data_IF_019060054487
#
_entry.id   IF_019060054487
#
_cell.length_a   1.000
_cell.length_b   1.000
_cell.length_c   1.000
_cell.angle_alpha   90.00
_cell.angle_beta   90.00
_cell.angle_gamma   90.00
#
_symmetry.space_group_name_H-M   'P 1'
#
loop_
_entity.id
_entity.type
_entity.pdbx_description
1 polymer ?
#
# COMPACT_ATOMS: atom_id res chain seq x y z
N UNK A 1 -15.20 -43.73 21.34
CA UNK A 1 -15.85 -43.42 21.43
C UNK A 1 -16.50 -42.32 20.64
N UNK A 2 -17.24 -42.25 19.53
CA UNK A 2 -18.15 -41.29 18.47
C UNK A 2 -18.18 -39.92 18.66
N UNK A 3 -17.07 -39.03 17.96
CA UNK A 3 -17.46 -37.66 17.33
C UNK A 3 -18.82 -38.06 16.15
N UNK A 4 -20.03 -37.17 16.97
CA UNK A 4 -20.96 -37.19 15.92
C UNK A 4 -20.64 -35.26 14.55
N UNK A 5 -19.85 -35.68 13.38
CA UNK A 5 -19.58 -34.10 12.88
C UNK A 5 -20.34 -34.58 11.35
N UNK A 6 -20.60 -33.14 10.87
CA UNK A 6 -21.52 -32.69 10.53
C UNK A 6 -21.43 -33.80 9.14
N UNK A 7 -20.64 -34.53 8.71
CA UNK A 7 -20.00 -35.63 7.90
C UNK A 7 -20.33 -36.85 8.21
N UNK A 8 -20.64 -37.12 9.23
CA UNK A 8 -20.71 -38.71 10.01
C UNK A 8 -20.12 -38.73 11.15
N UNK A 9 -20.48 -40.13 11.56
CA UNK A 9 -19.50 -40.25 13.03
C UNK A 9 -18.13 -41.03 12.51
N UNK A 10 -16.96 -40.11 13.59
CA UNK A 10 -15.74 -40.25 13.53
C UNK A 10 -15.15 -40.67 15.04
N UNK A 11 -14.50 -41.71 14.55
CA UNK A 11 -13.88 -42.20 16.27
C UNK A 11 -13.01 -41.29 16.71
N UNK A 12 -13.41 -40.63 18.01
CA UNK A 12 -12.27 -39.73 18.93
C UNK A 12 -10.73 -40.18 18.67
N UNK A 13 -10.79 -41.35 19.17
CA UNK A 13 -9.32 -41.98 18.86
C UNK A 13 -8.62 -41.87 17.87
N UNK A 14 -9.05 -41.69 16.68
CA UNK A 14 -8.13 -41.87 15.68
C UNK A 14 -8.25 -40.37 15.06
N UNK A 15 -8.30 -39.52 15.55
CA UNK A 15 -8.52 -37.92 15.49
C UNK A 15 -7.21 -37.49 15.44
N UNK A 16 -6.79 -36.77 14.61
CA UNK A 16 -5.15 -35.78 14.79
C UNK A 16 -5.45 -34.54 15.91
N UNK A 17 -4.87 -33.62 15.66
CA UNK A 17 -4.92 -32.67 16.90
C UNK A 17 -5.33 -31.57 16.42
N UNK A 18 -5.26 -31.11 15.31
CA UNK A 18 -6.23 -30.06 14.77
C UNK A 18 -7.33 -30.73 14.89
N UNK A 19 -7.82 -31.46 14.50
CA UNK A 19 -9.38 -31.92 14.42
C UNK A 19 -10.29 -32.22 15.58
N UNK A 20 -9.08 -32.95 16.39
CA UNK A 20 -9.84 -32.99 17.89
C UNK A 20 -9.71 -31.59 18.55
N UNK A 21 -8.99 -30.84 18.45
CA UNK A 21 -8.97 -29.89 19.12
C UNK A 21 -10.21 -28.48 18.02
N UNK A 22 -10.49 -28.64 16.99
CA UNK A 22 -11.68 -27.73 16.77
C UNK A 22 -12.72 -28.42 16.81
N UNK A 23 -13.12 -29.83 16.70
CA UNK A 23 -14.47 -30.27 17.42
C UNK A 23 -14.84 -30.22 19.05
N UNK A 24 -13.92 -30.14 19.59
CA UNK A 24 -13.86 -29.94 21.00
C UNK A 24 -14.43 -28.53 21.51
N UNK A 25 -13.59 -27.44 21.04
CA UNK A 25 -13.83 -26.06 20.87
C UNK A 25 -15.58 -25.54 20.24
N UNK A 26 -15.42 -26.19 18.86
CA UNK A 26 -17.27 -26.53 18.54
C UNK A 26 -18.25 -27.13 19.22
N UNK A 27 -18.44 -28.16 20.33
CA UNK A 27 -18.81 -28.81 21.16
C UNK A 27 -19.25 -28.01 22.35
N UNK A 28 -18.27 -27.05 22.88
CA UNK A 28 -18.36 -26.23 23.83
C UNK A 28 -18.82 -25.11 23.80
N UNK A 29 -19.09 -24.99 22.28
CA UNK A 29 -19.97 -23.92 22.23
C UNK A 29 -21.16 -23.70 21.47
N UNK A 30 -21.12 -24.94 20.79
CA UNK A 30 -22.99 -25.17 19.96
C UNK A 30 -23.70 -26.12 20.74
N UNK A 31 -23.07 -27.61 21.71
CA UNK A 31 -23.45 -28.49 22.61
C UNK A 31 -22.39 -28.76 23.85
N UNK A 32 -22.88 -27.87 24.60
CA UNK A 32 -22.08 -28.28 26.16
C UNK A 32 -22.31 -29.48 27.28
N UNK A 33 -24.15 -29.17 26.66
CA UNK A 33 -24.81 -31.07 27.01
C UNK A 33 -23.85 -32.06 27.17
N UNK A 34 -23.52 -32.20 25.38
CA UNK A 34 -22.71 -33.70 25.39
C UNK A 34 -21.69 -33.85 26.04
N UNK A 35 -21.19 -33.52 27.65
CA UNK A 35 -20.43 -33.21 28.88
C UNK A 35 -19.34 -35.16 28.20
N UNK A 36 -19.91 -35.92 28.03
CA UNK A 36 -19.27 -37.46 27.66
C UNK A 36 -18.07 -37.22 26.39
N UNK A 37 -18.22 -36.57 25.43
CA UNK A 37 -17.89 -36.39 24.27
C UNK A 37 -16.71 -35.15 24.56
N UNK A 38 -17.21 -34.15 24.93
CA UNK A 38 -16.14 -33.23 25.52
C UNK A 38 -15.39 -33.51 26.39
N UNK A 39 -15.29 -34.05 27.13
CA UNK A 39 -14.34 -35.01 27.94
C UNK A 39 -13.32 -36.16 27.48
N UNK A 40 -14.21 -36.95 26.52
CA UNK A 40 -13.05 -38.03 25.56
C UNK A 40 -12.23 -37.18 24.26
N UNK A 41 -13.13 -35.63 23.77
CA UNK A 41 -11.96 -35.15 22.78
C UNK A 41 -11.17 -34.15 23.47
N UNK A 42 -11.29 -33.91 24.96
CA UNK A 42 -10.61 -33.04 25.33
C UNK A 42 -9.23 -33.82 26.47
N UNK A 43 -9.92 -35.24 26.27
CA UNK A 43 -8.72 -36.22 26.75
C UNK A 43 -8.06 -36.91 25.63
N UNK A 44 -8.55 -37.13 24.40
CA UNK A 44 -7.61 -36.56 23.46
C UNK A 44 -6.74 -36.20 22.79
N UNK A 45 -6.86 -34.54 22.74
CA UNK A 45 -6.52 -33.53 22.84
C UNK A 45 -4.83 -33.34 23.77
N UNK A 46 -5.38 -33.75 24.65
CA UNK A 46 -3.88 -33.98 26.44
C UNK A 46 -3.40 -34.90 25.77
N UNK A 47 -3.52 -35.82 25.27
CA UNK A 47 -2.96 -37.47 24.96
C UNK A 47 -1.94 -37.10 23.24
N UNK A 48 -2.17 -36.28 22.79
CA UNK A 48 -1.39 -35.47 21.50
C UNK A 48 -1.01 -34.32 21.82
N UNK A 49 -1.24 -33.81 22.25
CA UNK A 49 -0.79 -32.73 22.89
C UNK A 49 1.00 -33.50 23.96
N UNK A 50 1.04 -34.36 24.90
CA UNK A 50 1.81 -34.93 25.42
C UNK A 50 2.74 -35.65 24.55
N UNK A 51 1.61 -36.21 23.50
CA UNK A 51 2.44 -36.57 21.70
C UNK A 51 3.23 -35.77 21.58
N UNK A 52 3.08 -34.63 21.04
CA UNK A 52 3.80 -33.86 20.06
C UNK A 52 4.96 -33.05 21.51
N UNK A 53 4.57 -33.02 22.74
CA UNK A 53 5.73 -32.89 23.72
C UNK A 53 6.82 -33.96 23.74
N UNK A 54 6.31 -35.14 23.67
CA UNK A 54 7.49 -36.23 24.08
C UNK A 54 8.18 -36.30 22.61
N UNK A 55 7.85 -35.56 21.69
CA UNK A 55 8.77 -36.19 20.49
C UNK A 55 9.57 -35.46 20.26
N UNK A 56 10.89 -35.65 20.28
CA UNK A 56 12.42 -34.78 20.16
C UNK A 56 12.45 -35.08 18.56
N UNK A 57 11.70 -35.32 17.60
CA UNK A 57 11.34 -34.93 16.40
C UNK A 57 10.73 -34.05 16.04
N UNK A 58 10.05 -33.37 16.76
CA UNK A 58 9.11 -31.91 16.20
C UNK A 58 9.74 -30.46 16.89
N UNK A 59 11.19 -30.73 16.72
CA UNK A 59 11.56 -29.66 16.17
C UNK A 59 11.27 -28.87 15.45
N UNK A 60 10.91 -28.01 14.64
CA UNK A 60 10.52 -27.20 13.72
C UNK A 60 11.77 -26.75 13.28
N UNK A 61 12.39 -27.60 11.76
CA UNK A 61 13.28 -27.48 11.36
C UNK A 61 14.26 -26.07 11.09
N UNK A 62 14.76 -25.82 12.16
CA UNK A 62 16.50 -25.31 12.24
C UNK A 62 17.45 -26.07 11.59
N UNK A 63 18.13 -26.14 10.30
CA UNK A 63 18.86 -26.21 9.47
C UNK A 63 20.05 -26.21 10.08
N UNK A 64 20.88 -26.48 11.22
CA UNK A 64 21.71 -26.40 12.53
C UNK A 64 22.64 -27.34 11.09
N UNK A 65 22.90 -27.29 10.56
CA UNK A 65 24.30 -28.27 9.64
C UNK A 65 25.57 -28.60 11.08
N UNK A 66 25.92 -30.18 11.20
CA UNK A 66 26.87 -30.40 11.68
C UNK A 66 28.10 -29.72 12.10
N UNK A 67 28.23 -29.50 12.73
CA UNK A 67 30.18 -29.09 13.72
C UNK A 67 30.72 -29.13 12.04
N UNK A 68 31.27 -30.10 11.61
CA UNK A 68 31.89 -30.38 9.91
C UNK A 68 31.36 -29.79 8.97
N UNK A 69 30.55 -29.47 8.96
CA UNK A 69 29.43 -28.73 7.78
C UNK A 69 29.68 -27.10 7.96
N UNK A 70 29.94 -26.72 9.26
CA UNK A 70 29.61 -25.43 9.52
C UNK A 70 31.53 -24.91 9.35
N UNK A 71 32.29 -25.48 9.03
CA UNK A 71 33.49 -25.45 9.13
C UNK A 71 33.72 -24.70 7.57
N UNK A 72 33.30 -25.93 6.38
CA UNK A 72 32.91 -25.84 5.26
C UNK A 72 32.10 -24.89 4.70
N UNK A 73 31.13 -24.15 5.51
CA UNK A 73 30.78 -22.66 5.61
C UNK A 73 31.41 -21.45 5.93
N UNK A 74 32.50 -21.53 5.91
CA UNK A 74 33.14 -20.44 6.11
C UNK A 74 33.92 -20.04 4.43
N UNK A 75 33.23 -18.50 4.04
CA UNK A 75 33.26 -17.69 2.70
C UNK A 75 34.32 -18.26 2.09
N UNK A 76 35.52 -18.48 2.64
CA UNK A 76 36.98 -18.78 1.72
C UNK A 76 36.42 -20.26 1.44
N UNK A 77 36.44 -21.03 2.07
CA UNK A 77 36.15 -22.77 2.02
C UNK A 77 35.32 -22.71 0.70
N UNK A 78 33.75 -22.45 1.17
CA UNK A 78 32.81 -22.17 -0.09
C UNK A 78 33.02 -21.40 -1.37
N UNK A 79 33.97 -20.55 -1.46
CA UNK A 79 34.40 -19.56 -2.04
C UNK A 79 35.67 -20.99 -3.28
N UNK A 80 36.34 -21.38 -2.93
CA UNK A 80 37.26 -22.54 -3.46
C UNK A 80 36.53 -23.65 -3.84
N UNK A 81 35.75 -24.45 -2.91
CA UNK A 81 34.80 -24.99 -3.65
C UNK A 81 33.79 -24.81 -4.64
N UNK A 82 33.49 -24.06 -4.53
CA UNK A 82 32.98 -23.10 -5.78
C UNK A 82 33.16 -22.60 -7.47
N UNK A 83 34.88 -22.04 -7.04
CA UNK A 83 35.83 -22.18 -8.04
C UNK A 83 36.31 -22.72 -8.75
N UNK A 84 36.25 -24.36 -7.58
CA UNK A 84 36.56 -25.41 -8.54
C UNK A 84 35.97 -25.97 -9.44
N UNK A 85 34.63 -25.88 -8.99
CA UNK A 85 33.41 -26.36 -9.45
C UNK A 85 33.15 -25.48 -11.15
N UNK A 86 33.60 -24.29 -10.95
CA UNK A 86 33.03 -23.28 -12.07
C UNK A 86 34.19 -23.85 -12.91
N UNK A 87 35.43 -23.95 -12.54
CA UNK A 87 36.53 -24.45 -13.52
C UNK A 87 36.06 -26.01 -14.33
N UNK A 88 35.52 -26.95 -13.51
CA UNK A 88 35.22 -28.62 -13.75
C UNK A 88 33.95 -27.56 -15.67
N UNK A 89 33.65 -26.93 -14.61
CA UNK A 89 32.16 -26.85 -16.06
C UNK A 89 32.52 -26.22 -17.56
N UNK A 90 33.75 -24.90 -17.04
CA UNK A 90 34.10 -24.58 -17.85
C UNK A 90 35.04 -25.33 -19.07
N UNK A 91 35.64 -26.47 -18.50
CA UNK A 91 36.36 -27.40 -19.19
C UNK A 91 35.28 -28.37 -20.34
N UNK A 92 34.28 -28.59 -19.77
CA UNK A 92 33.14 -29.26 -20.81
C UNK A 92 31.66 -28.41 -21.14
N UNK A 93 31.75 -27.23 -20.93
CA UNK A 93 30.76 -26.64 -21.70
C UNK A 93 31.19 -26.36 -23.05
N UNK A 94 30.06 -26.46 -24.21
CA UNK A 94 30.62 -25.82 -25.53
C UNK A 94 31.29 -26.70 -26.53
N UNK A 95 31.34 -28.35 -25.71
CA UNK A 95 32.09 -29.67 -26.38
C UNK A 95 30.30 -30.72 -26.19
N UNK A 96 30.25 -31.13 -27.56
CA UNK A 96 29.04 -31.85 -28.13
C UNK A 96 28.95 -33.47 -27.06
N UNK A 97 28.54 -33.63 -26.00
CA UNK A 97 27.85 -34.79 -25.51
C UNK A 97 28.14 -36.12 -26.55
N UNK A 98 28.60 -37.14 -26.64
CA UNK A 98 28.96 -38.01 -27.42
C UNK A 98 28.85 -39.51 -27.16
N UNK A 99 28.89 -39.67 -25.38
CA UNK A 99 28.43 -40.79 -25.04
C UNK A 99 27.56 -40.75 -23.64
N UNK A 100 26.94 -41.55 -23.26
CA UNK A 100 26.38 -41.74 -22.09
C UNK A 100 27.32 -41.28 -20.89
N UNK A 101 28.49 -41.94 -20.49
CA UNK A 101 29.55 -41.52 -19.59
C UNK A 101 29.70 -39.75 -19.37
N UNK A 102 30.04 -39.10 -20.44
CA UNK A 102 29.91 -37.54 -20.32
C UNK A 102 28.49 -36.90 -19.83
N UNK A 103 27.39 -37.74 -20.55
CA UNK A 103 26.47 -37.31 -19.75
C UNK A 103 26.27 -37.50 -18.44
N UNK A 104 26.25 -38.57 -17.87
CA UNK A 104 26.42 -38.69 -16.15
C UNK A 104 27.23 -38.15 -15.74
N UNK A 105 28.49 -37.78 -15.90
CA UNK A 105 29.56 -37.03 -15.76
C UNK A 105 29.00 -35.41 -15.82
N UNK A 106 28.79 -34.83 -16.50
CA UNK A 106 27.69 -33.10 -16.38
C UNK A 106 26.51 -33.05 -15.88
N UNK A 107 25.60 -34.92 -15.61
CA UNK A 107 24.67 -34.84 -14.29
C UNK A 107 24.88 -34.93 -12.88
N UNK A 108 26.15 -34.94 -12.91
CA UNK A 108 26.58 -35.35 -11.31
C UNK A 108 27.48 -34.13 -11.43
N UNK A 109 27.89 -33.34 -12.33
CA UNK A 109 28.80 -31.87 -11.88
C UNK A 109 27.65 -30.79 -11.38
N UNK A 110 26.48 -30.95 -12.36
CA UNK A 110 25.27 -30.47 -12.35
C UNK A 110 24.62 -30.39 -10.59
N UNK A 111 24.55 -31.48 -10.22
CA UNK A 111 23.78 -32.20 -8.94
C UNK A 111 25.28 -31.21 -7.90
N UNK A 112 26.24 -31.54 -7.96
CA UNK A 112 27.23 -30.57 -7.04
C UNK A 112 27.09 -29.16 -7.12
N UNK A 113 26.99 -28.70 -8.80
CA UNK A 113 26.45 -27.36 -8.25
C UNK A 113 25.55 -26.55 -7.50
N UNK A 114 24.39 -27.68 -7.78
CA UNK A 114 23.14 -27.08 -7.28
C UNK A 114 23.38 -27.36 -5.56
N UNK A 115 23.66 -28.40 -5.20
CA UNK A 115 24.28 -28.57 -3.79
C UNK A 115 25.34 -27.77 -3.25
N UNK A 116 26.15 -26.81 -4.08
CA UNK A 116 27.26 -25.81 -3.34
C UNK A 116 26.61 -24.31 -3.16
N UNK A 117 25.14 -24.38 -4.26
CA UNK A 117 24.58 -23.46 -4.70
C UNK A 117 23.59 -23.07 -2.63
N UNK A 118 23.23 -24.37 -2.74
CA UNK A 118 21.99 -24.32 -1.27
C UNK A 118 23.15 -24.65 -0.27
N UNK A 119 23.93 -24.74 0.04
CA UNK A 119 24.96 -24.55 0.87
C UNK A 119 25.68 -23.04 1.38
N UNK A 120 25.91 -22.44 -0.17
CA UNK A 120 26.38 -21.01 0.38
C UNK A 120 25.10 -20.11 0.59
N UNK A 121 23.87 -20.54 0.19
CA UNK A 121 22.69 -19.89 0.79
C UNK A 121 22.65 -20.00 2.02
N UNK A 122 22.81 -21.17 2.79
CA UNK A 122 22.56 -21.41 4.23
C UNK A 122 23.31 -21.03 4.93
N UNK A 123 24.98 -20.86 4.37
CA UNK A 123 25.75 -20.22 5.11
C UNK A 123 25.48 -18.61 4.62
N UNK A 124 25.29 -17.53 3.90
CA UNK A 124 24.35 -16.38 3.72
C UNK A 124 23.36 -16.24 4.64
N UNK A 125 22.70 -17.05 5.08
CA UNK A 125 21.28 -16.95 6.25
C UNK A 125 22.13 -16.45 7.42
N UNK A 126 22.49 -17.88 7.87
CA UNK A 126 23.53 -17.95 8.83
C UNK A 126 23.92 -16.83 9.40
N UNK A 127 24.85 -16.05 8.67
CA UNK A 127 25.61 -14.64 8.68
C UNK A 127 24.90 -13.90 8.99
N UNK A 128 24.21 -14.11 8.53
CA UNK A 128 22.68 -12.57 8.49
C UNK A 128 22.04 -12.47 9.53
N UNK A 129 21.38 -13.20 10.26
CA UNK A 129 20.36 -13.65 10.78
C UNK A 129 20.70 -12.99 12.26
N UNK A 130 22.11 -12.92 12.61
CA UNK A 130 22.10 -12.01 13.67
C UNK A 130 22.03 -10.27 13.38
N UNK A 131 22.46 -10.11 12.54
CA UNK A 131 22.36 -9.07 11.61
C UNK A 131 20.64 -8.72 11.21
N UNK A 132 19.86 -9.21 11.10
CA UNK A 132 18.67 -9.27 10.62
C UNK A 132 17.46 -9.01 12.19
N UNK A 133 18.05 -9.69 13.08
CA UNK A 133 17.97 -9.66 14.69
C UNK A 133 17.81 -8.04 15.33
N UNK A 134 19.13 -7.89 14.91
CA UNK A 134 19.65 -6.39 15.69
C UNK A 134 19.11 -5.32 14.71
N UNK A 135 19.17 -4.97 13.37
CA UNK A 135 18.09 -4.07 12.56
C UNK A 135 16.77 -4.57 13.06
N UNK A 136 16.10 -5.66 12.47
CA UNK A 136 14.41 -6.35 13.69
C UNK A 136 14.74 -4.89 14.81
N UNK A 137 15.05 -5.40 16.25
CA UNK A 137 15.29 -4.99 17.19
C UNK A 137 14.89 -3.24 17.12
N UNK A 138 16.04 -2.69 16.79
CA UNK A 138 16.12 -1.44 16.11
C UNK A 138 15.03 -0.39 15.57
N UNK A 139 14.60 -1.29 14.26
CA UNK A 139 13.21 -1.02 13.49
C UNK A 139 11.97 -0.95 14.54
N UNK A 140 11.89 -2.13 15.24
CA UNK A 140 10.80 -2.44 16.61
C UNK A 140 10.81 -1.00 17.72
N UNK A 141 11.74 -0.91 18.21
CA UNK A 141 12.24 0.56 19.30
C UNK A 141 11.62 1.71 18.11
N UNK A 142 12.76 1.78 17.00
CA UNK A 142 11.65 3.46 16.69
C UNK A 142 10.15 3.15 16.00
N UNK A 143 9.86 2.36 15.23
CA UNK A 143 8.78 1.92 15.12
C UNK A 143 7.32 2.08 15.67
N UNK A 144 7.54 1.85 17.64
CA UNK A 144 6.33 2.24 18.44
C UNK A 144 6.31 3.83 18.25
N UNK A 145 7.25 4.60 18.23
CA UNK A 145 7.26 6.15 17.99
C UNK A 145 6.94 6.49 16.89
N UNK A 146 7.55 5.92 15.78
CA UNK A 146 7.33 6.70 14.49
C UNK A 146 7.27 6.17 13.18
N UNK A 147 6.69 5.13 13.47
CA UNK A 147 5.81 4.01 12.40
C UNK A 147 4.68 4.64 11.61
N UNK A 148 4.81 4.78 10.51
CA UNK A 148 3.64 5.78 9.22
C UNK A 148 2.52 5.23 9.80
N UNK A 149 1.45 5.79 9.52
CA UNK A 149 -0.33 6.00 10.14
C UNK A 149 -0.75 4.62 8.86
N UNK A 150 0.00 4.55 7.65
CA UNK A 150 -0.51 3.56 7.64
C UNK A 150 -0.47 2.04 7.50
N UNK A 151 0.40 1.43 8.50
CA UNK A 151 1.12 0.53 9.13
C UNK A 151 0.11 -0.57 9.88
N UNK A 152 -0.42 -1.40 10.29
CA UNK A 152 -1.11 -2.24 11.22
C UNK A 152 -0.84 -1.79 12.19
N UNK A 153 0.17 -1.23 12.52
CA UNK A 153 0.44 -0.69 14.75
C UNK A 153 1.32 0.66 13.87
N UNK A 154 0.58 1.65 13.87
CA UNK A 154 1.45 3.30 14.23
C UNK A 154 1.51 3.49 14.87
N UNK A 155 3.18 4.53 15.14
CA UNK A 155 3.60 4.71 15.90
C UNK A 155 2.87 6.05 16.86
N UNK A 156 3.25 6.13 18.01
CA UNK A 156 2.50 7.42 18.89
C UNK A 156 2.64 8.37 18.40
N UNK A 157 4.03 8.98 17.95
CA UNK A 157 4.21 10.38 17.69
C UNK A 157 3.40 11.07 16.25
N UNK A 158 3.37 9.56 15.36
CA UNK A 158 2.78 9.51 14.23
C UNK A 158 0.77 9.57 14.41
N UNK A 159 0.62 9.45 15.43
CA UNK A 159 -0.63 9.36 15.51
C UNK A 159 -1.05 10.95 16.35
N UNK A 160 0.23 11.35 17.56
CA UNK A 160 0.12 12.74 18.00
C UNK A 160 -0.07 13.93 17.41
N UNK A 161 0.72 13.41 15.70
CA UNK A 161 0.95 14.66 14.92
C UNK A 161 -0.27 14.61 14.27
N UNK A 162 -0.83 13.84 14.22
CA UNK A 162 -2.26 13.64 13.00
C UNK A 162 -3.27 14.06 13.68
N UNK A 163 -3.58 13.94 15.31
CA UNK A 163 -4.58 14.31 15.45
C UNK A 163 -3.88 15.91 16.10
N UNK A 164 -2.87 16.63 16.40
CA UNK A 164 -3.02 18.34 16.76
C UNK A 164 -2.84 18.43 15.02
N UNK A 165 -2.71 17.77 14.20
CA UNK A 165 -3.17 18.17 12.43
C UNK A 165 -4.35 18.37 12.01
N UNK A 166 -4.93 17.49 12.99
CA UNK A 166 -6.67 17.85 12.68
C UNK A 166 -7.05 18.84 13.46
N UNK A 167 -6.80 19.10 14.71
CA UNK A 167 -7.17 20.28 15.55
C UNK A 167 -7.04 21.30 14.87
N UNK A 168 -5.81 21.32 14.26
CA UNK A 168 -5.14 23.32 13.56
C UNK A 168 -5.99 22.91 12.01
N UNK A 169 -6.65 22.19 11.14
CA UNK A 169 -6.95 22.05 10.19
C UNK A 169 -8.58 22.31 10.65
N UNK A 170 -9.12 21.81 11.67
CA UNK A 170 -10.66 22.12 12.55
C UNK A 170 -10.28 23.77 12.23
N UNK A 171 -9.62 24.45 13.15
CA UNK A 171 -9.60 25.86 13.47
C UNK A 171 -9.27 26.65 12.49
N UNK A 172 -8.36 26.58 10.91
CA UNK A 172 -8.03 26.89 10.00
C UNK A 172 -8.93 27.30 8.96
N UNK A 173 -10.16 25.91 9.09
CA UNK A 173 -11.01 25.72 8.18
C UNK A 173 -12.60 26.96 8.81
N UNK A 174 -12.76 26.80 9.97
CA UNK A 174 -13.18 27.96 11.01
C UNK A 174 -12.77 28.98 10.46
N UNK A 175 -11.65 29.69 10.52
CA UNK A 175 -10.80 30.77 10.04
C UNK A 175 -11.47 31.08 8.40
N UNK A 176 -11.36 30.12 7.38
CA UNK A 176 -11.63 30.27 5.89
C UNK A 176 -13.05 30.65 5.92
N UNK A 177 -13.72 29.66 6.63
CA UNK A 177 -15.40 29.98 6.82
C UNK A 177 -15.93 31.31 7.25
N UNK A 178 -15.32 31.75 8.30
CA UNK A 178 -15.71 32.97 8.98
C UNK A 178 -14.89 33.98 8.10
N UNK A 179 -13.61 33.88 6.80
CA UNK A 179 -13.57 34.84 5.94
C UNK A 179 -14.73 34.87 4.60
N UNK A 180 -14.60 33.69 4.71
CA UNK A 180 -15.52 33.11 3.27
C UNK A 180 -16.84 34.02 3.14
N UNK A 181 -17.43 34.11 4.77
CA UNK A 181 -18.77 34.52 5.36
C UNK A 181 -18.34 36.21 4.90
N UNK A 182 -17.32 36.94 5.86
CA UNK A 182 -16.67 38.24 5.65
C UNK A 182 -16.50 38.69 4.17
N UNK A 183 -15.87 37.90 3.25
CA UNK A 183 -15.96 38.38 1.76
C UNK A 183 -17.49 38.59 1.34
N UNK A 184 -18.35 37.51 1.43
CA UNK A 184 -19.71 37.64 0.79
C UNK A 184 -20.56 38.66 1.46
N UNK A 185 -20.54 38.72 2.34
CA UNK A 185 -20.78 39.83 2.64
C UNK A 185 -20.42 41.58 2.31
N UNK A 186 -18.54 41.80 2.77
CA UNK A 186 -18.54 42.77 1.33
C UNK A 186 -18.92 42.88 0.32
N UNK A 187 -18.35 41.50 -0.37
CA UNK A 187 -19.44 41.43 -1.75
C UNK A 187 -20.82 42.05 -1.90
N UNK A 188 -21.74 41.81 -1.52
CA UNK A 188 -22.75 42.42 -0.89
C UNK A 188 -22.69 43.86 -1.10
N UNK A 189 -21.64 44.28 -0.27
CA UNK A 189 -21.83 45.93 -0.12
C UNK A 189 -21.15 46.39 -0.85
N UNK A 190 -20.03 45.93 -1.86
CA UNK A 190 -19.51 46.69 -2.97
C UNK A 190 -20.67 46.61 -3.99
N UNK A 191 -21.58 45.18 -4.27
CA UNK A 191 -22.33 45.44 -5.10
C UNK A 191 -23.51 46.66 -4.89
N UNK A 192 -23.99 46.73 -4.27
CA UNK A 192 -25.01 47.21 -3.49
C UNK A 192 -24.25 49.35 -3.70
N UNK A 193 -23.22 49.35 -2.98
CA UNK A 193 -22.70 50.50 -3.16
C UNK A 193 -22.35 51.01 -4.57
N UNK A 194 -21.94 50.08 -5.61
CA UNK A 194 -21.03 50.18 -6.69
C UNK A 194 -22.79 50.78 -7.45
N UNK A 195 -23.98 50.33 -7.24
CA UNK A 195 -25.35 50.18 -8.13
C UNK A 195 -25.78 51.52 -7.43
N UNK A 196 -25.94 51.99 -5.99
CA UNK A 196 -26.34 53.77 -5.99
C UNK A 196 -25.47 54.37 -6.15
N UNK A 197 -23.96 54.23 -6.49
CA UNK A 197 -22.85 55.46 -6.93
C UNK A 197 -23.04 55.25 -8.08
N UNK A 198 -23.30 54.46 -9.11
CA UNK A 198 -24.00 54.35 -10.81
C UNK A 198 -25.27 55.31 -10.76
N UNK A 199 -26.28 55.20 -9.90
CA UNK A 199 -27.90 55.72 -9.73
C UNK A 199 -27.47 56.88 -9.86
N UNK A 200 -26.63 57.11 -8.84
CA UNK A 200 -26.97 58.57 -7.79
C UNK A 200 -25.90 59.55 -9.27
N UNK A 201 -24.44 58.97 -9.77
CA UNK A 201 -23.77 59.60 -11.02
C UNK A 201 -24.66 60.30 -12.13
N UNK A 202 -25.36 58.96 -12.24
CA UNK A 202 -26.46 59.19 -13.49
C UNK A 202 -27.31 60.47 -13.69
N UNK A 203 -27.47 60.18 -12.20
CA UNK A 203 -28.81 61.72 -11.87
C UNK A 203 -27.97 62.77 -11.39
N UNK A 204 -26.87 62.89 -11.59
CA UNK A 204 -26.12 64.68 -10.93
C UNK A 204 -25.00 64.22 -12.66
N UNK A 205 -25.29 63.37 -13.74
CA UNK A 205 -25.10 63.76 -14.95
C UNK A 205 -25.75 64.96 -15.38
N UNK A 206 -26.79 65.44 -15.20
CA UNK A 206 -27.96 66.02 -15.59
C UNK A 206 -28.24 67.05 -14.84
N UNK A 207 -27.66 66.93 -13.66
CA UNK A 207 -28.67 67.94 -12.26
C UNK A 207 -27.89 69.17 -12.53
N UNK A 208 -28.63 70.13 -12.70
CA UNK A 208 -27.42 71.40 -11.78
C UNK A 208 -27.98 72.17 -10.27
N UNK A 209 -28.38 70.95 -9.80
CA UNK A 209 -28.22 71.31 -8.05
C UNK A 209 -26.58 70.85 -7.83
N UNK A 210 -26.07 71.02 -6.96
CA UNK A 210 -24.24 71.00 -6.66
C UNK A 210 -24.58 70.41 -5.33
N UNK A 211 -26.04 70.13 -4.50
CA UNK A 211 -26.13 69.30 -3.42
C UNK A 211 -25.73 68.01 -4.08
N UNK A 212 -27.10 67.37 -4.89
CA UNK A 212 -26.60 66.33 -5.66
C UNK A 212 -25.62 65.85 -6.38
N UNK A 213 -24.72 67.00 -6.89
CA UNK A 213 -23.60 66.59 -7.50
C UNK A 213 -22.23 65.86 -6.44
N UNK A 214 -22.50 66.70 -5.25
CA UNK A 214 -21.62 66.69 -4.23
C UNK A 214 -22.10 64.91 -3.81
N UNK A 215 -23.45 65.09 -3.14
CA UNK A 215 -24.37 63.26 -2.78
C UNK A 215 -23.81 62.04 -3.99
N UNK A 216 -23.63 62.65 -5.12
CA UNK A 216 -23.04 61.63 -6.04
C UNK A 216 -21.48 61.41 -6.06
N UNK A 217 -20.72 62.76 -5.85
CA UNK A 217 -19.44 62.37 -5.10
C UNK A 217 -18.85 61.23 -4.29
N UNK A 218 -19.85 61.93 -3.08
CA UNK A 218 -19.56 60.86 -1.28
C UNK A 218 -19.96 59.42 -2.47
N UNK A 219 -20.91 59.10 -2.51
CA UNK A 219 -21.47 57.99 -3.18
C UNK A 219 -20.17 57.17 -3.72
N UNK A 220 -19.67 57.51 -4.60
CA UNK A 220 -18.84 57.02 -5.63
C UNK A 220 -17.42 56.94 -4.40
N UNK A 221 -16.90 57.61 -3.62
CA UNK A 221 -16.00 57.38 -2.89
C UNK A 221 -16.09 56.74 -1.96
N UNK A 222 -17.66 56.13 -1.23
CA UNK A 222 -18.24 55.40 -0.19
C UNK A 222 -18.03 53.65 -1.10
N UNK A 223 -17.98 53.73 -2.14
CA UNK A 223 -18.04 52.48 -3.38
C UNK A 223 -16.78 52.13 -3.24
N UNK A 224 -15.67 53.34 -3.34
CA UNK A 224 -14.06 52.74 -3.87
C UNK A 224 -13.84 52.62 -2.30
N UNK A 225 -14.18 52.58 -1.07
CA UNK A 225 -14.03 51.97 0.01
C UNK A 225 -14.06 50.99 0.60
N UNK A 226 -15.45 50.59 0.23
CA UNK A 226 -15.86 49.54 -0.04
C UNK A 226 -15.09 48.21 -0.91
N UNK A 227 -14.91 48.76 -1.83
CA UNK A 227 -14.41 47.42 -3.10
C UNK A 227 -12.90 47.81 -2.39
N UNK A 228 -12.17 48.92 -1.67
CA UNK A 228 -10.58 48.82 -1.39
C UNK A 228 -10.67 47.57 0.09
N UNK A 229 -11.59 47.76 0.96
CA UNK A 229 -12.19 46.78 2.09
C UNK A 229 -12.11 45.23 1.28
N UNK A 230 -13.02 45.37 0.81
CA UNK A 230 -13.23 43.33 -0.37
C UNK A 230 -11.67 43.04 -0.67
N UNK A 231 -10.64 43.97 -1.39
CA UNK A 231 -9.40 43.72 -1.52
C UNK A 231 -8.34 43.17 -0.55
N UNK A 232 -8.91 44.14 0.55
CA UNK A 232 -8.22 43.87 2.06
C UNK A 232 -8.19 42.26 2.40
N UNK A 233 -9.68 41.91 2.81
CA UNK A 233 -10.53 40.58 2.69
C UNK A 233 -9.83 39.43 1.94
N UNK A 234 -9.79 39.79 0.54
CA UNK A 234 -9.36 39.04 -0.24
C UNK A 234 -7.91 38.29 0.02
N UNK A 235 -7.13 39.84 -0.15
CA UNK A 235 -5.81 39.24 0.48
C UNK A 235 -5.30 38.18 1.73
N UNK A 236 -5.93 38.82 3.10
CA UNK A 236 -6.24 37.52 4.04
C UNK A 236 -6.23 36.36 3.89
N UNK A 237 -4.95 35.95 4.39
CA UNK A 237 -4.87 34.17 4.32
C UNK A 237 -5.48 33.95 6.08
N UNK A 238 -6.17 32.64 6.26
CA UNK A 238 -6.47 31.73 7.50
C UNK A 238 -4.82 31.02 7.53
N UNK A 239 -4.36 31.55 8.69
CA UNK A 239 -2.89 30.77 9.11
C UNK A 239 -2.80 31.07 10.47
N UNK A 240 -2.46 29.47 10.99
CA UNK A 240 -1.53 29.70 12.48
C UNK A 240 -0.33 30.09 12.44
N UNK A 241 0.45 31.08 13.12
CA UNK A 241 1.31 31.91 13.43
C UNK A 241 2.01 31.08 14.75
N UNK A 242 3.12 31.27 15.13
CA UNK A 242 3.98 31.27 15.91
C UNK A 242 5.70 30.94 16.07
N UNK A 243 6.26 30.48 16.63
CA UNK A 243 7.61 30.89 16.47
C UNK A 243 8.54 30.21 14.96
N UNK A 244 7.56 29.24 15.00
CA UNK A 244 8.07 28.56 13.77
C UNK A 244 7.19 29.12 12.02
N UNK A 245 7.02 28.47 10.68
CA UNK A 245 6.77 29.19 9.59
C UNK A 245 5.00 28.42 9.51
N UNK A 246 4.47 29.38 9.47
CA UNK A 246 3.39 29.70 9.24
C UNK A 246 2.45 28.55 8.77
N UNK A 247 1.42 28.16 9.40
CA UNK A 247 0.56 26.97 8.82
C UNK A 247 -0.86 27.91 8.39
N UNK A 248 -0.56 26.92 7.25
CA UNK A 248 -2.30 27.22 6.18
C UNK A 248 -2.96 26.23 5.61
N UNK A 249 -4.31 26.47 4.94
CA UNK A 249 -4.75 25.35 4.26
C UNK A 249 -4.24 24.97 2.92
N UNK A 250 -4.24 24.06 2.09
CA UNK A 250 -3.92 23.41 0.85
C UNK A 250 -4.55 22.75 0.38
N UNK A 251 -4.97 23.46 -1.17
CA UNK A 251 -6.06 23.22 -2.22
C UNK A 251 -5.28 21.72 -3.07
N UNK A 252 -5.81 20.89 -2.45
CA UNK A 252 -5.60 19.25 -3.66
C UNK A 252 -7.07 19.40 -4.51
N UNK A 253 -6.68 19.26 -6.21
CA UNK A 253 -7.91 18.99 -7.02
C UNK A 253 -7.54 17.29 -7.17
N UNK A 254 -8.50 17.15 -7.40
CA UNK A 254 -8.60 15.51 -7.70
C UNK A 254 -9.71 15.65 -8.95
N UNK A 255 -9.32 14.33 -9.93
CA UNK A 255 -10.32 14.51 -10.89
C UNK A 255 -11.14 12.48 -10.41
N UNK A 256 -12.32 13.57 -10.53
CA UNK A 256 -13.46 12.15 -10.29
C UNK A 256 -13.84 12.19 -11.58
N UNK A 257 -14.28 10.81 -11.53
CA UNK A 257 -14.60 10.30 -12.89
C UNK A 257 -16.81 10.12 -12.81
N UNK A 258 -17.11 10.84 -13.98
CA UNK A 258 -18.61 11.18 -14.15
C UNK A 258 -19.29 9.82 -14.31
N UNK A 259 -20.27 9.33 -13.93
CA UNK A 259 -20.04 7.76 -14.83
C UNK A 259 -20.91 7.96 -16.06
N UNK A 260 -20.83 7.14 -17.13
CA UNK A 260 -21.71 7.63 -18.13
C UNK A 260 -21.10 8.09 -19.39
N UNK A 261 -20.07 9.46 -18.48
CA UNK A 261 -19.21 10.14 -19.52
C UNK A 261 -17.65 9.53 -19.82
N UNK A 262 -17.31 7.95 -19.76
CA UNK A 262 -16.30 7.78 -20.00
C UNK A 262 -15.67 7.94 -21.67
N UNK A 263 -16.94 7.74 -22.81
CA UNK A 263 -16.41 8.15 -23.95
C UNK A 263 -16.20 9.53 -23.93
N UNK A 264 -16.77 10.54 -23.34
CA UNK A 264 -15.93 12.13 -23.50
C UNK A 264 -14.55 12.37 -22.82
N UNK A 265 -13.79 11.66 -22.12
CA UNK A 265 -12.99 11.80 -21.21
C UNK A 265 -11.80 10.65 -22.21
N UNK A 266 -12.28 9.71 -22.73
CA UNK A 266 -11.41 8.71 -23.44
C UNK A 266 -11.00 9.84 -24.76
N UNK A 267 -12.46 10.31 -25.38
CA UNK A 267 -12.40 11.31 -26.92
C UNK A 267 -10.84 12.62 -26.45
N UNK A 268 -11.45 13.20 -24.93
CA UNK A 268 -10.33 14.18 -24.51
C UNK A 268 -8.78 13.54 -24.07
N UNK A 269 -8.98 12.48 -24.09
CA UNK A 269 -7.24 12.09 -23.86
C UNK A 269 -6.70 11.62 -25.59
N UNK A 270 -7.41 11.27 -26.00
CA UNK A 270 -6.80 10.50 -27.42
C UNK A 270 -6.74 11.74 -28.08
N UNK A 271 -6.76 12.90 -28.12
CA UNK A 271 -6.81 14.12 -28.71
C UNK A 271 -5.22 14.64 -27.89
N UNK A 272 -5.62 14.91 -26.68
CA UNK A 272 -4.52 15.65 -26.07
C UNK A 272 -3.31 14.85 -25.68
N UNK A 273 -3.68 13.11 -25.36
CA UNK A 273 -2.51 12.37 -25.00
C UNK A 273 -2.79 11.02 -25.87
N UNK A 274 -2.27 11.24 -27.54
CA UNK A 274 -2.83 10.03 -28.30
C UNK A 274 -2.02 8.72 -27.93
N UNK A 275 -0.46 8.91 -27.63
CA UNK A 275 0.53 8.05 -27.70
C UNK A 275 0.16 6.60 -26.00
N UNK A 276 -0.31 7.88 -25.11
CA UNK A 276 -0.60 7.07 -24.14
C UNK A 276 -1.89 6.20 -24.20
N UNK A 277 -3.02 6.49 -24.93
CA UNK A 277 -4.34 6.08 -25.34
C UNK A 277 -3.66 4.76 -26.08
N UNK A 278 -2.92 4.87 -27.02
CA UNK A 278 -2.59 3.86 -28.29
C UNK A 278 -1.63 2.98 -27.35
N UNK A 279 -0.85 3.10 -26.52
CA UNK A 279 -0.29 2.27 -25.51
C UNK A 279 -0.95 1.47 -24.69
N UNK A 280 -1.99 1.91 -24.59
CA UNK A 280 -3.20 1.31 -23.32
C UNK A 280 -4.38 0.41 -24.46
N UNK A 281 -4.40 0.94 -25.33
CA UNK A 281 -5.18 -0.14 -26.42
C UNK A 281 -4.03 -1.11 -26.20
N UNK A 282 -3.40 -1.37 -27.06
CA UNK A 282 -2.27 -2.21 -26.93
C UNK A 282 -1.98 -3.12 -26.12
N UNK A 283 -1.77 -3.06 -24.76
CA UNK A 283 -1.70 -3.73 -23.84
C UNK A 283 -2.99 -4.68 -23.27
N UNK A 284 -4.16 -4.01 -23.71
CA UNK A 284 -5.61 -4.55 -23.80
C UNK A 284 -5.55 -5.64 -25.04
N UNK A 285 -5.50 -5.40 -26.25
CA UNK A 285 -4.88 -6.53 -27.27
C UNK A 285 -3.97 -7.54 -26.87
N UNK A 286 -2.60 -7.32 -26.04
CA UNK A 286 -1.58 -8.47 -25.45
C UNK A 286 -2.14 -9.31 -24.60
N UNK A 287 -3.20 -8.71 -24.02
CA UNK A 287 -4.03 -9.53 -22.82
C UNK A 287 -5.02 -10.81 -23.57
N UNK A 288 -5.61 -9.86 -24.47
CA UNK A 288 -6.94 -10.53 -25.18
C UNK A 288 -5.87 -12.06 -26.01
N UNK A 289 -4.58 -11.48 -26.47
CA UNK A 289 -3.82 -12.55 -27.05
C UNK A 289 -3.36 -13.68 -26.31
N UNK A 290 -2.72 -12.97 -24.98
CA UNK A 290 -2.32 -14.15 -23.85
C UNK A 290 -3.74 -14.91 -23.59
N UNK A 291 -4.97 -14.32 -23.92
CA UNK A 291 -6.16 -14.96 -22.92
C UNK A 291 -6.30 -16.14 -24.05
N UNK A 292 -5.81 -16.26 -25.26
CA UNK A 292 -6.52 -16.84 -26.43
C UNK A 292 -6.65 -16.55 -27.83
N UNK A 293 -7.23 -15.23 -27.84
CA UNK A 293 -7.72 -14.51 -28.80
C UNK A 293 -7.16 -13.91 -30.18
N UNK A 294 -7.21 -14.60 -30.78
CA UNK A 294 -6.42 -14.45 -32.21
C UNK A 294 -7.13 -13.64 -33.47
N UNK A 295 -7.75 -13.16 -33.14
CA UNK A 295 -8.52 -12.03 -34.11
C UNK A 295 -9.55 -11.13 -33.36
N UNK A 296 -8.84 -9.67 -33.61
CA UNK A 296 -8.99 -8.81 -32.89
C UNK A 296 -9.13 -7.29 -33.35
N UNK A 297 -10.00 -6.77 -33.96
CA UNK A 297 -10.25 -5.98 -34.77
C UNK A 297 -8.73 -4.93 -34.52
N UNK A 298 -8.54 -4.59 -35.86
CA UNK A 298 -7.15 -3.69 -35.70
C UNK A 298 -5.98 -4.04 -35.50
N UNK A 299 -5.44 -5.25 -34.91
CA UNK A 299 -4.29 -5.99 -34.56
C UNK A 299 -4.21 -7.15 -35.78
N UNK A 300 -2.79 -7.37 -35.82
CA UNK A 300 -2.62 -8.95 -36.36
C UNK A 300 -1.79 -9.64 -35.24
N UNK A 301 -2.34 -10.56 -35.07
CA UNK A 301 -1.83 -12.07 -34.38
C UNK A 301 -0.36 -12.48 -34.95
N UNK A 302 0.28 -12.40 -34.66
CA UNK A 302 1.59 -13.58 -34.95
C UNK A 302 2.21 -14.81 -33.80
N UNK A 303 2.40 -15.95 -34.03
CA UNK A 303 2.87 -16.83 -33.42
C UNK A 303 4.69 -17.30 -33.86
N UNK A 304 4.99 -17.50 -32.74
CA UNK A 304 6.57 -17.68 -32.68
C UNK A 304 7.03 -18.80 -31.79
N UNK A 305 8.15 -19.50 -32.11
CA UNK A 305 8.17 -20.93 -31.55
C UNK A 305 9.76 -20.85 -30.88
N UNK A 306 9.79 -20.75 -29.73
CA UNK A 306 11.63 -21.05 -28.87
C UNK A 306 11.75 -21.78 -27.73
N UNK A 307 12.87 -21.99 -27.39
CA UNK A 307 12.80 -23.47 -26.23
C UNK A 307 12.57 -23.06 -24.92
N UNK A 308 12.02 -23.44 -24.27
CA UNK A 308 11.61 -23.58 -22.78
C UNK A 308 12.59 -23.03 -21.74
#
# INVERSE_FOLDING_TARGET
MKYLSSKGAVEIDTMPFRYASNALAKLRREAPERKEEIEALAKRCAELEAEEEANPRAVAGDNNPPEEVKAYMRWDALKVHMDDLLEQVRGITGVTISDQAQADAAGKLLRDLQDAVKLADSARTTEKAPLDEAVKEIQDRYNAYIAPLKNKTPGLVSKAELALKNQIAAWLKKLDDEKRAKEEAARIAVEKAAEEARAAHQAAQVSDDLDEIEAAEELIAAADVAARELRQIEKEKPQARGDYRAIGLRSFWRAERIEGEGGKALSHYARTQPQRVIAFIQMLADEDVKAGVRSIPGFNVVEEKRVA
#
